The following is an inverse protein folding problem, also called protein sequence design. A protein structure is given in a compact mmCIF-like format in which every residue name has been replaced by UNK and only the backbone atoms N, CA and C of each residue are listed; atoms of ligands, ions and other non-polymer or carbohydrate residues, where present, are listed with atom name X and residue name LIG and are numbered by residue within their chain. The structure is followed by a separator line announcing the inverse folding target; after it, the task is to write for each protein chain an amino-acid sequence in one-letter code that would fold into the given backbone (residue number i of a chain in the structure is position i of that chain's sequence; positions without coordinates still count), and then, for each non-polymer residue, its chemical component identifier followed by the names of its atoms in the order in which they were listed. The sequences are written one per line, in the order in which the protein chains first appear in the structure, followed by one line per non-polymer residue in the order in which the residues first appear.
data_IF_828446351550
#
_entry.id   IF_828446351550
#
_cell.length_a   1.000
_cell.length_b   1.000
_cell.length_c   1.000
_cell.angle_alpha   90.00
_cell.angle_beta   90.00
_cell.angle_gamma   90.00
#
_symmetry.space_group_name_H-M   'P 1'
#
loop_
_entity.id
_entity.type
_entity.pdbx_description
1 polymer ?
#
# COMPACT_ATOMS: atom_id res chain seq x y z
N UNK A 1 16.75 -53.68 5.38
CA UNK A 1 17.20 -52.75 4.63
C UNK A 1 17.20 -51.48 5.67
N UNK A 2 18.59 -50.99 6.05
CA UNK A 2 18.78 -49.73 6.63
C UNK A 2 18.01 -48.38 5.87
N UNK A 3 16.80 -47.79 6.65
CA UNK A 3 16.61 -46.20 6.06
C UNK A 3 18.18 -45.25 5.84
N UNK A 4 18.18 -45.46 4.82
CA UNK A 4 19.53 -44.54 4.75
C UNK A 4 19.07 -42.71 5.25
N UNK A 5 19.67 -42.23 6.13
CA UNK A 5 19.02 -40.73 6.37
C UNK A 5 19.36 -39.95 5.27
N UNK A 6 18.18 -39.32 4.59
CA UNK A 6 18.51 -38.40 4.25
C UNK A 6 18.68 -37.18 4.72
N UNK A 7 19.88 -36.22 4.11
CA UNK A 7 20.92 -35.67 4.27
C UNK A 7 21.14 -34.72 3.19
N UNK A 8 20.44 -33.54 3.29
CA UNK A 8 20.88 -31.82 3.39
C UNK A 8 21.37 -31.99 1.46
N UNK A 9 22.51 -32.91 1.38
CA UNK A 9 22.98 -33.07 -0.10
C UNK A 9 22.88 -33.98 -0.91
N UNK A 10 21.36 -34.85 -0.46
CA UNK A 10 20.54 -35.68 -1.18
C UNK A 10 19.71 -35.05 -1.82
N UNK A 11 19.56 -33.69 -2.11
CA UNK A 11 18.45 -33.12 -3.12
C UNK A 11 19.29 -32.13 -4.02
N UNK A 12 19.18 -32.98 -5.21
CA UNK A 12 20.04 -32.43 -6.60
C UNK A 12 19.40 -30.58 -6.50
N UNK A 13 19.29 -29.86 -5.80
CA UNK A 13 18.50 -28.86 -5.92
C UNK A 13 19.38 -27.00 -5.87
N UNK A 14 19.62 -26.65 -6.77
CA UNK A 14 20.44 -25.23 -6.86
C UNK A 14 19.44 -24.03 -5.73
N UNK A 15 19.78 -23.89 -4.54
CA UNK A 15 19.61 -22.92 -3.68
C UNK A 15 19.23 -21.75 -3.94
N UNK A 16 18.36 -21.07 -3.73
CA UNK A 16 17.84 -20.08 -4.29
C UNK A 16 17.34 -19.53 -3.02
N UNK A 17 17.55 -17.74 -2.30
CA UNK A 17 16.92 -17.29 -1.41
C UNK A 17 15.20 -16.83 -2.03
N UNK A 18 14.29 -16.87 -0.87
CA UNK A 18 12.97 -16.87 -1.16
C UNK A 18 12.27 -17.50 -1.55
N UNK A 19 12.77 -18.80 -2.39
CA UNK A 19 12.45 -19.98 -2.32
C UNK A 19 11.96 -20.97 -2.31
N UNK A 20 10.63 -21.46 -2.54
CA UNK A 20 10.20 -22.50 -1.76
C UNK A 20 10.92 -24.04 -2.56
N UNK A 21 10.96 -24.79 -1.28
CA UNK A 21 11.35 -26.41 -2.38
C UNK A 21 9.87 -27.26 -2.83
N UNK A 22 9.32 -27.85 -3.80
CA UNK A 22 8.27 -28.78 -4.50
C UNK A 22 9.00 -29.56 -5.06
N UNK A 23 8.19 -30.39 -6.02
CA UNK A 23 8.10 -31.15 -6.55
C UNK A 23 7.92 -30.21 -8.56
N UNK A 24 9.20 -30.52 -9.00
CA UNK A 24 9.14 -30.27 -10.08
C UNK A 24 8.35 -30.34 -11.17
N UNK A 25 7.86 -29.94 -13.03
CA UNK A 25 6.71 -30.24 -13.23
C UNK A 25 7.00 -31.72 -13.58
N UNK A 26 7.68 -32.22 -13.56
CA UNK A 26 7.38 -33.85 -14.24
C UNK A 26 7.20 -34.86 -12.80
N UNK A 27 7.22 -34.11 -11.47
CA UNK A 27 6.90 -35.08 -10.23
C UNK A 27 7.88 -35.98 -9.74
N UNK A 28 9.36 -35.78 -10.55
CA UNK A 28 10.09 -37.12 -10.44
C UNK A 28 11.59 -36.67 -9.65
N UNK A 29 11.17 -35.67 -9.20
CA UNK A 29 11.90 -34.87 -8.00
C UNK A 29 11.51 -32.94 -7.54
N UNK A 30 12.79 -32.71 -7.17
CA UNK A 30 12.61 -31.52 -6.25
C UNK A 30 13.05 -30.23 -6.92
N UNK A 31 12.38 -28.85 -7.20
CA UNK A 31 12.88 -27.44 -7.08
C UNK A 31 13.02 -26.89 -6.74
N UNK A 32 13.17 -25.18 -6.85
CA UNK A 32 12.81 -24.21 -6.22
C UNK A 32 11.28 -23.86 -6.77
N UNK A 33 10.54 -23.46 -6.73
CA UNK A 33 9.45 -23.23 -6.56
C UNK A 33 9.20 -21.38 -5.88
N UNK A 34 8.43 -20.65 -7.12
CA UNK A 34 8.25 -19.24 -6.20
C UNK A 34 6.69 -19.69 -5.19
N UNK A 35 7.25 -19.70 -3.76
CA UNK A 35 6.34 -19.56 -3.06
C UNK A 35 4.94 -18.81 -2.46
N UNK A 36 4.86 -17.80 -3.32
CA UNK A 36 3.81 -16.86 -3.23
C UNK A 36 3.64 -15.95 -4.17
N UNK A 37 2.18 -15.73 -4.08
CA UNK A 37 1.93 -14.52 -5.75
C UNK A 37 1.95 -13.61 -4.45
N UNK A 38 2.10 -13.24 -3.02
CA UNK A 38 2.35 -11.94 -2.51
C UNK A 38 3.57 -12.03 -1.70
N UNK A 39 4.41 -11.39 -1.86
CA UNK A 39 5.38 -10.85 -1.42
C UNK A 39 5.91 -9.60 -0.44
N UNK A 40 6.29 -9.64 0.97
CA UNK A 40 6.59 -8.94 1.72
C UNK A 40 7.50 -8.24 1.26
N UNK A 41 7.66 -7.13 1.03
CA UNK A 41 8.63 -6.28 0.49
C UNK A 41 9.75 -5.60 1.93
N UNK A 42 8.50 -4.55 2.53
CA UNK A 42 9.29 -3.68 3.24
C UNK A 42 8.12 -3.54 4.52
N UNK A 43 8.05 -3.58 5.55
CA UNK A 43 7.59 -3.22 7.02
C UNK A 43 7.70 -1.63 7.23
N UNK A 44 7.35 -0.88 7.53
CA UNK A 44 7.49 0.48 8.42
C UNK A 44 6.32 0.67 9.10
N UNK A 45 6.97 1.00 10.70
CA UNK A 45 6.15 1.04 11.81
C UNK A 45 6.32 2.42 12.53
N UNK A 46 5.53 3.23 12.35
CA UNK A 46 4.96 5.02 12.18
C UNK A 46 5.76 5.15 14.04
N UNK A 47 6.55 6.34 14.37
CA UNK A 47 6.78 6.48 15.81
C UNK A 47 6.68 8.28 15.62
N UNK A 48 5.46 8.84 15.29
CA UNK A 48 5.20 10.17 15.08
C UNK A 48 5.63 10.72 14.16
N UNK A 49 6.04 10.10 12.86
CA UNK A 49 6.41 10.24 11.83
C UNK A 49 5.74 11.52 10.66
N UNK A 50 6.62 12.21 10.13
CA UNK A 50 5.59 13.52 9.36
C UNK A 50 5.49 13.07 8.24
N UNK A 51 6.49 12.14 7.95
CA UNK A 51 6.21 11.77 6.49
C UNK A 51 6.60 10.11 6.27
N UNK A 52 6.07 8.87 5.86
CA UNK A 52 6.92 7.82 5.82
C UNK A 52 6.93 7.48 3.54
N UNK A 53 8.01 7.11 3.51
CA UNK A 53 8.24 7.13 2.24
C UNK A 53 8.86 5.41 1.72
N UNK A 54 8.61 5.10 0.84
CA UNK A 54 8.81 3.93 0.00
C UNK A 54 9.78 4.40 -1.25
N UNK A 55 10.85 4.64 -1.16
CA UNK A 55 11.80 4.95 -2.51
C UNK A 55 12.48 3.70 -3.28
N UNK A 56 12.12 3.68 -4.00
CA UNK A 56 13.27 2.61 -4.87
C UNK A 56 14.60 1.96 -4.77
N UNK A 57 14.92 1.07 -4.47
CA UNK A 57 16.20 0.84 -4.43
C UNK A 57 16.94 1.32 -2.72
N UNK A 58 15.89 2.32 -2.07
CA UNK A 58 16.33 2.50 -0.79
C UNK A 58 16.05 1.73 0.43
N UNK A 59 16.85 0.88 1.39
CA UNK A 59 16.75 0.06 2.11
C UNK A 59 15.84 -1.04 2.19
N UNK A 60 15.86 -1.38 1.38
CA UNK A 60 15.34 -2.65 0.49
C UNK A 60 13.47 -2.58 -0.03
N UNK A 61 13.44 -1.56 -0.34
CA UNK A 61 12.29 -1.19 -1.19
C UNK A 61 12.58 -1.58 -2.47
N UNK A 62 11.90 -2.21 -3.30
CA UNK A 62 11.86 -2.55 -4.19
C UNK A 62 10.47 -2.06 -4.68
N UNK A 63 10.47 -1.24 -6.12
CA UNK A 63 9.51 -0.23 -6.68
C UNK A 63 9.99 0.03 -8.23
N UNK A 64 10.10 -1.28 -9.35
CA UNK A 64 10.49 -1.52 -10.13
C UNK A 64 9.60 -2.17 -11.11
N UNK A 65 10.02 -3.23 -11.95
CA UNK A 65 9.22 -3.57 -12.66
C UNK A 65 9.25 -5.68 -12.52
N UNK A 66 9.83 -5.79 -11.11
CA UNK A 66 9.75 -6.91 -10.70
C UNK A 66 8.34 -7.57 -10.87
N UNK A 67 7.63 -6.33 -9.99
CA UNK A 67 6.20 -7.09 -9.86
C UNK A 67 5.52 -5.74 -10.59
N UNK A 68 3.88 -6.49 -10.85
CA UNK A 68 2.98 -5.87 -12.18
C UNK A 68 2.35 -5.09 -11.08
N UNK A 69 1.87 -5.59 -9.93
CA UNK A 69 0.75 -4.82 -8.74
C UNK A 69 1.91 -4.70 -7.17
N UNK A 70 1.79 -3.46 -6.88
CA UNK A 70 2.57 -3.06 -5.54
C UNK A 70 1.28 -2.69 -4.40
N UNK A 71 0.89 -3.62 -3.71
CA UNK A 71 0.12 -3.30 -2.59
C UNK A 71 0.43 -2.39 -1.12
N UNK A 72 0.24 -1.41 -0.50
CA UNK A 72 0.30 -0.93 0.68
C UNK A 72 -0.53 -1.12 1.66
N UNK A 73 -0.20 -1.76 2.65
CA UNK A 73 -1.43 -2.30 3.77
C UNK A 73 -1.30 -1.35 4.60
N UNK A 74 -2.23 -0.79 5.00
CA UNK A 74 -2.42 -0.18 6.17
C UNK A 74 -3.15 -0.63 7.42
N UNK A 75 -2.41 -0.62 8.43
CA UNK A 75 -2.60 -1.36 10.01
C UNK A 75 -2.57 -0.42 11.30
N UNK A 76 -3.53 0.03 11.44
CA UNK A 76 -3.63 0.62 12.76
C UNK A 76 -3.65 2.21 12.93
N UNK A 77 -3.34 2.77 11.33
CA UNK A 77 -3.22 4.43 11.06
C UNK A 77 -3.42 5.52 12.29
N UNK A 78 -2.53 5.88 13.18
CA UNK A 78 -2.95 6.83 13.73
C UNK A 78 -2.67 8.16 13.68
N UNK A 79 -3.49 9.41 13.60
CA UNK A 79 -2.43 11.15 13.43
C UNK A 79 -2.41 11.36 14.63
N UNK A 80 -1.34 12.16 15.30
CA UNK A 80 -0.96 12.62 16.64
C UNK A 80 -1.94 13.71 16.55
N UNK A 81 -2.98 14.38 15.60
CA UNK A 81 -3.66 15.27 16.06
C UNK A 81 -5.20 14.78 15.11
N UNK A 82 -6.22 14.98 15.95
CA UNK A 82 -7.20 14.78 15.68
C UNK A 82 -8.13 15.08 14.31
N UNK A 83 -8.92 14.62 13.71
CA UNK A 83 -9.46 15.44 12.37
C UNK A 83 -8.60 15.67 11.25
N UNK A 84 -7.84 14.51 10.54
CA UNK A 84 -6.98 14.44 9.70
C UNK A 84 -7.45 13.67 8.81
N UNK A 85 -6.60 14.39 7.58
CA UNK A 85 -7.11 13.47 6.18
C UNK A 85 -5.71 12.90 6.17
N UNK A 86 -5.69 11.80 5.75
CA UNK A 86 -4.80 10.96 5.60
C UNK A 86 -4.60 10.58 3.87
N UNK A 87 -3.39 10.76 3.72
CA UNK A 87 -2.84 11.13 2.08
C UNK A 87 -1.30 10.35 1.52
N UNK A 88 -1.54 10.22 -0.02
CA UNK A 88 -0.57 10.29 -0.69
C UNK A 88 -0.11 10.72 -1.76
N UNK A 89 0.82 10.52 -2.20
CA UNK A 89 1.69 11.17 -4.00
C UNK A 89 2.47 9.81 -3.77
N UNK A 90 2.69 10.47 -5.22
CA UNK A 90 3.99 9.65 -6.32
C UNK A 90 5.35 10.61 -6.71
N UNK A 91 6.52 9.74 -6.90
CA UNK A 91 7.03 10.62 -7.32
C UNK A 91 7.81 9.80 -8.60
N UNK A 92 8.46 10.40 -9.31
CA UNK A 92 9.26 10.12 -10.87
C UNK A 92 10.67 10.21 -10.55
N UNK A 93 11.41 10.99 -9.33
CA UNK A 93 12.15 11.84 -9.79
C UNK A 93 13.22 11.34 -7.78
N UNK A 94 12.98 10.00 -7.44
CA UNK A 94 13.65 9.43 -6.37
C UNK A 94 13.26 9.82 -5.11
N UNK A 95 11.92 10.34 -5.24
CA UNK A 95 11.26 10.72 -3.83
C UNK A 95 11.65 12.26 -3.74
N UNK A 96 12.43 12.94 -4.17
CA UNK A 96 12.59 14.43 -4.03
C UNK A 96 11.50 15.33 -4.40
N UNK A 97 10.74 15.02 -5.05
CA UNK A 97 9.21 15.53 -5.07
C UNK A 97 7.99 14.71 -5.87
N UNK A 98 6.57 14.39 -5.14
CA UNK A 98 5.54 14.10 -4.76
C UNK A 98 4.31 15.25 -5.36
N UNK A 99 4.48 15.22 -6.57
CA UNK A 99 3.74 16.04 -7.02
C UNK A 99 3.29 15.33 -8.75
N UNK A 100 3.25 13.61 -8.79
CA UNK A 100 2.70 13.26 -9.70
C UNK A 100 1.09 13.68 -10.00
N UNK A 101 0.75 14.41 -11.17
CA UNK A 101 -0.53 14.94 -11.65
C UNK A 101 -1.45 13.73 -11.56
N UNK A 102 -2.74 13.61 -11.06
CA UNK A 102 -3.76 12.43 -10.96
C UNK A 102 -5.32 13.09 -11.32
N UNK A 103 -5.82 12.38 -11.76
CA UNK A 103 -7.02 12.62 -11.80
C UNK A 103 -7.80 11.43 -11.33
N UNK A 104 -9.09 11.82 -9.87
CA UNK A 104 -9.60 10.49 -9.15
C UNK A 104 -10.74 10.33 -8.91
N UNK A 105 -11.55 9.45 -8.80
CA UNK A 105 -12.32 9.31 -8.32
C UNK A 105 -12.99 9.01 -6.99
N UNK A 106 -13.15 9.60 -6.13
CA UNK A 106 -13.68 9.28 -4.50
C UNK A 106 -15.15 9.49 -4.54
N UNK A 107 -15.82 8.11 -3.46
CA UNK A 107 -16.80 8.08 -2.91
C UNK A 107 -16.73 7.49 -1.52
N UNK A 108 -17.77 7.37 -0.36
CA UNK A 108 -17.73 7.33 0.63
C UNK A 108 -19.35 6.15 1.05
N UNK A 109 -19.30 5.51 2.06
CA UNK A 109 -19.94 5.22 2.66
C UNK A 109 -19.89 5.35 4.59
N UNK A 110 -20.94 5.97 4.98
CA UNK A 110 -20.71 5.96 6.73
C UNK A 110 -22.25 5.99 7.38
N UNK A 111 -21.67 5.86 8.35
CA UNK A 111 -22.63 5.36 9.69
C UNK A 111 -22.34 5.68 11.03
N UNK A 112 -23.11 6.33 12.13
CA UNK A 112 -22.60 6.97 13.15
C UNK A 112 -23.07 5.98 14.11
N UNK A 113 -22.47 6.01 15.31
CA UNK A 113 -22.47 4.77 16.07
C UNK A 113 -24.02 5.26 16.77
N UNK A 114 -24.72 6.36 16.99
CA UNK A 114 -26.51 6.55 17.39
C UNK A 114 -26.74 6.28 16.55
N UNK A 115 -26.80 5.27 15.48
CA UNK A 115 -27.60 4.83 14.48
C UNK A 115 -28.70 6.12 14.37
N UNK A 116 -28.35 7.26 13.91
CA UNK A 116 -29.47 8.24 13.30
C UNK A 116 -28.85 8.53 12.18
N UNK A 117 -27.32 8.59 11.22
CA UNK A 117 -27.31 9.42 10.20
C UNK A 117 -26.46 8.04 9.19
N UNK A 118 -27.12 7.89 8.16
CA UNK A 118 -26.08 6.83 7.14
C UNK A 118 -26.44 7.29 5.74
N UNK A 119 -24.91 7.26 5.00
CA UNK A 119 -25.26 7.51 4.09
C UNK A 119 -24.11 7.28 2.47
N UNK A 120 -24.39 7.11 1.32
CA UNK A 120 -23.49 6.93 0.37
C UNK A 120 -23.15 7.86 -1.00
N UNK A 121 -22.46 8.22 -0.68
CA UNK A 121 -22.04 9.62 -1.71
C UNK A 121 -21.08 9.51 -2.20
N UNK A 122 -20.81 10.28 -3.44
CA UNK A 122 -19.55 10.61 -3.98
C UNK A 122 -18.91 11.92 -3.65
N UNK A 123 -18.05 12.17 -3.19
CA UNK A 123 -17.16 13.02 -2.81
C UNK A 123 -16.38 13.89 -3.13
N UNK A 124 -16.78 15.23 -4.10
CA UNK A 124 -16.18 16.12 -5.04
C UNK A 124 -15.29 16.80 -3.81
N UNK A 125 -15.11 16.91 -2.71
CA UNK A 125 -13.58 18.07 -2.09
C UNK A 125 -12.88 17.24 -2.05
N UNK A 126 -12.48 15.90 -2.35
CA UNK A 126 -11.30 15.08 -2.26
C UNK A 126 -11.03 14.44 -3.22
N UNK A 127 -12.03 14.41 -4.36
CA UNK A 127 -11.17 13.86 -5.88
C UNK A 127 -10.30 14.76 -6.38
N UNK A 128 -9.64 14.66 -7.32
CA UNK A 128 -8.22 15.64 -8.18
C UNK A 128 -8.66 15.01 -9.45
N UNK A 129 -9.02 16.52 -10.10
CA UNK A 129 -8.83 16.50 -11.91
C UNK A 129 -7.58 17.20 -12.16
N UNK A 130 -6.53 16.74 -13.00
CA UNK A 130 -5.02 16.72 -13.22
C UNK A 130 -4.72 17.36 -12.02
N UNK A 131 -4.83 17.37 -11.00
CA UNK A 131 -4.05 17.57 -9.32
C UNK A 131 -2.46 17.41 -9.46
N UNK A 132 -1.89 17.84 -8.76
CA UNK A 132 -0.51 17.46 -8.18
C UNK A 132 0.10 17.15 -6.84
N UNK A 133 -1.65 17.74 -5.87
CA UNK A 133 -1.73 17.59 -4.59
C UNK A 133 -1.59 16.19 -3.93
N UNK A 134 -1.15 16.03 -2.73
CA UNK A 134 -1.92 14.66 -2.18
C UNK A 134 -3.36 14.11 -2.32
N UNK A 135 -3.40 12.95 -2.59
CA UNK A 135 -4.39 12.33 -2.65
C UNK A 135 -5.07 11.95 -1.57
N UNK A 136 -6.49 12.57 -0.53
CA UNK A 136 -7.24 12.09 0.47
C UNK A 136 -7.54 10.37 0.39
N UNK A 137 -6.91 9.65 1.10
CA UNK A 137 -7.25 8.42 1.11
C UNK A 137 -8.30 7.72 2.63
N UNK A 138 -8.50 9.00 3.35
CA UNK A 138 -9.34 8.98 4.07
C UNK A 138 -9.09 10.38 4.62
N UNK A 139 -10.98 10.78 5.07
CA UNK A 139 -11.01 12.28 5.31
C UNK A 139 -11.38 12.12 6.65
N UNK A 140 -11.25 13.07 7.70
CA UNK A 140 -11.14 13.64 8.93
C UNK A 140 -10.61 12.52 9.85
N UNK A 141 -9.93 11.70 9.83
CA UNK A 141 -9.43 10.29 10.62
C UNK A 141 -9.31 10.90 11.98
N UNK A 142 -10.24 10.39 13.04
CA UNK A 142 -10.03 10.62 14.28
C UNK A 142 -8.82 10.47 15.33
N UNK A 143 -8.49 11.22 15.95
CA UNK A 143 -7.07 11.01 17.08
C UNK A 143 -7.31 10.56 18.74
N UNK A 144 -8.49 10.26 18.75
CA UNK A 144 -8.84 9.54 20.46
C UNK A 144 -7.89 8.30 20.21
N UNK A 145 -7.57 7.75 21.12
CA UNK A 145 -6.95 6.56 21.39
C UNK A 145 -7.21 5.32 21.19
N UNK A 146 -8.66 5.14 20.29
CA UNK A 146 -9.19 4.05 20.14
C UNK A 146 -9.51 4.10 18.67
N UNK A 147 -9.40 5.18 17.80
CA UNK A 147 -9.45 5.62 16.59
C UNK A 147 -8.55 5.65 15.61
N UNK A 148 -8.35 4.74 14.41
CA UNK A 148 -7.74 4.59 13.74
C UNK A 148 -8.09 4.35 12.18
N UNK A 149 -7.17 4.02 11.64
CA UNK A 149 -7.21 3.87 10.04
C UNK A 149 -6.81 2.27 9.75
N UNK A 150 -7.56 1.76 8.69
CA UNK A 150 -6.68 0.31 8.16
C UNK A 150 -7.45 0.10 6.45
N UNK A 151 -6.68 -0.35 5.67
CA UNK A 151 -6.72 -0.74 4.69
C UNK A 151 -5.82 -0.91 3.60
N UNK A 152 -5.82 -0.72 2.23
CA UNK A 152 -5.16 -1.02 1.21
C UNK A 152 -4.96 0.15 0.12
N UNK A 153 -3.60 0.18 -0.27
CA UNK A 153 -4.00 0.93 -1.56
C UNK A 153 -3.52 0.30 -2.77
N UNK A 154 -3.57 -0.32 -3.91
CA UNK A 154 -2.78 -1.24 -4.96
C UNK A 154 -2.55 0.11 -5.96
N UNK A 155 -1.16 -0.15 -6.64
CA UNK A 155 -0.59 0.28 -7.42
C UNK A 155 -0.57 -0.27 -8.84
N UNK A 156 -0.78 -0.07 -10.16
CA UNK A 156 -0.90 -1.48 -10.86
C UNK A 156 0.67 -0.67 -11.81
N UNK A 157 1.54 -1.99 -12.00
CA UNK A 157 2.43 -0.88 -13.15
C UNK A 157 3.32 -0.03 -13.16
N UNK A 158 4.29 0.27 -12.11
CA UNK A 158 4.60 1.60 -11.52
C UNK A 158 5.54 2.18 -12.18
N UNK A 159 6.67 0.92 -12.66
CA UNK A 159 7.89 1.27 -13.61
C UNK A 159 7.23 1.53 -15.27
N UNK A 160 6.13 1.05 -15.79
CA UNK A 160 5.90 1.14 -17.05
C UNK A 160 6.15 2.38 -17.91
N UNK A 161 6.81 2.19 -18.99
CA UNK A 161 6.52 3.88 -19.43
C UNK A 161 5.83 4.14 -20.67
N UNK A 162 5.20 3.19 -20.77
CA UNK A 162 4.37 3.31 -21.62
C UNK A 162 2.60 4.22 -21.73
N UNK A 163 2.24 3.23 -20.71
CA UNK A 163 0.65 3.70 -19.80
C UNK A 163 0.88 4.47 -18.10
N UNK A 164 -0.12 4.99 -18.00
CA UNK A 164 -0.71 5.92 -16.84
C UNK A 164 -0.67 5.38 -16.04
N UNK A 165 -0.44 5.40 -14.22
CA UNK A 165 0.10 4.79 -13.38
C UNK A 165 -1.65 4.55 -12.54
N UNK A 166 -2.37 3.31 -12.56
CA UNK A 166 -3.74 3.39 -12.30
C UNK A 166 -3.34 2.86 -10.75
N UNK A 167 -4.11 3.61 -9.80
CA UNK A 167 -4.25 2.75 -8.71
C UNK A 167 -5.40 2.54 -7.84
N UNK A 168 -6.09 1.74 -6.96
CA UNK A 168 -7.16 1.82 -6.38
C UNK A 168 -7.02 1.92 -4.67
N UNK A 169 -7.63 2.24 -3.95
CA UNK A 169 -7.47 2.57 -2.41
C UNK A 169 -8.98 2.07 -1.91
N UNK A 170 -8.82 1.10 -1.13
CA UNK A 170 -10.42 1.01 0.06
C UNK A 170 -9.52 1.24 1.79
N UNK A 171 -10.53 2.13 2.33
CA UNK A 171 -9.88 2.25 3.73
C UNK A 171 -10.85 2.73 4.63
N UNK A 172 -10.69 1.52 5.51
CA UNK A 172 -11.79 1.81 7.01
C UNK A 172 -10.98 2.44 7.83
N UNK A 173 -12.27 3.10 8.59
CA UNK A 173 -11.31 4.05 9.69
C UNK A 173 -12.62 4.82 10.36
N UNK A 174 -12.29 5.29 11.62
CA UNK A 174 -13.00 5.45 12.63
C UNK A 174 -13.14 7.26 12.88
N UNK A 175 -13.98 8.06 11.99
CA UNK A 175 -13.54 9.07 12.39
C UNK A 175 -14.02 9.77 13.60
N UNK A 176 -13.32 11.09 13.42
CA UNK A 176 -13.28 11.97 14.60
C UNK A 176 -14.60 12.51 15.22
N UNK A 177 -15.52 12.00 14.90
CA UNK A 177 -17.29 12.62 14.95
C UNK A 177 -17.97 11.82 15.00
N UNK A 178 -17.53 10.30 15.48
CA UNK A 178 -17.91 9.21 16.13
C UNK A 178 -18.73 8.49 14.68
N UNK A 179 -18.15 8.66 13.77
CA UNK A 179 -18.60 7.92 12.09
C UNK A 179 -17.66 6.77 12.27
N UNK A 180 -18.23 5.48 11.60
CA UNK A 180 -17.42 4.56 10.68
C UNK A 180 -17.63 4.43 9.35
N UNK A 181 -16.30 5.37 8.48
CA UNK A 181 -16.33 5.52 7.28
C UNK A 181 -15.95 4.40 6.78
N UNK A 182 -15.68 3.86 5.41
CA UNK A 182 -15.48 3.05 4.52
C UNK A 182 -14.95 4.00 2.91
N UNK A 183 -14.22 4.07 2.50
CA UNK A 183 -13.60 5.38 1.77
C UNK A 183 -12.45 4.51 0.70
N UNK A 184 -13.39 4.67 -1.19
CA UNK A 184 -12.81 4.15 -1.74
C UNK A 184 -12.39 5.44 -2.77
N UNK A 185 -11.12 5.13 -2.78
CA UNK A 185 -10.56 5.99 -4.23
C UNK A 185 -9.94 5.67 -5.00
N UNK A 186 -10.33 5.59 -6.41
CA UNK A 186 -9.32 5.09 -7.59
C UNK A 186 -9.14 6.38 -8.38
N UNK A 187 -7.79 6.13 -9.08
CA UNK A 187 -7.46 6.76 -10.23
C UNK A 187 -6.35 5.99 -11.21
N UNK A 188 -5.77 7.64 -11.68
CA UNK A 188 -4.40 6.97 -12.22
C UNK A 188 -3.30 8.46 -12.01
N UNK A 189 -1.98 8.45 -11.69
CA UNK A 189 -1.36 9.09 -12.32
C UNK A 189 -0.67 9.66 -13.96
N UNK A 190 -1.22 10.64 -14.47
CA UNK A 190 -1.03 11.06 -15.72
C UNK A 190 0.12 11.45 -15.99
N UNK A 191 0.99 10.37 -15.76
CA UNK A 191 2.49 10.20 -16.45
C UNK A 191 3.07 9.24 -17.12
N UNK A 192 3.80 9.39 -17.45
CA UNK A 192 4.23 7.68 -18.44
C UNK A 192 6.14 7.74 -18.07
N UNK A 193 6.64 8.10 -17.36
CA UNK A 193 8.03 8.48 -16.90
C UNK A 193 7.47 7.22 -15.70
N UNK A 194 8.97 6.30 -15.17
CA UNK A 194 8.35 5.36 -13.68
C UNK A 194 8.02 5.78 -12.69
N UNK A 195 7.27 5.65 -11.73
CA UNK A 195 7.09 6.12 -10.95
C UNK A 195 8.20 5.28 -10.16
N UNK A 196 9.03 6.53 -9.17
CA UNK A 196 9.76 5.41 -8.00
C UNK A 196 9.88 5.78 -6.91
N UNK A 197 8.96 6.45 -6.13
CA UNK A 197 8.59 6.49 -4.80
C UNK A 197 7.51 6.68 -4.69
N UNK A 198 6.49 6.15 -3.44
CA UNK A 198 5.51 6.70 -3.14
C UNK A 198 5.86 6.95 -1.35
N UNK A 199 4.46 8.55 -1.05
CA UNK A 199 4.90 9.03 0.27
C UNK A 199 3.29 9.06 0.92
N UNK A 200 3.30 8.81 2.10
CA UNK A 200 2.06 8.64 2.91
C UNK A 200 2.49 9.60 4.19
N UNK A 201 0.94 10.50 4.13
CA UNK A 201 1.37 11.42 5.44
C UNK A 201 -0.40 11.76 6.17
N UNK A 202 -0.56 12.76 6.54
CA UNK A 202 -1.81 13.26 7.17
C UNK A 202 -1.22 14.67 6.55
N UNK A 203 -2.49 15.46 6.50
CA UNK A 203 -2.56 16.91 5.68
C UNK A 203 -1.71 17.81 6.84
N UNK A 204 -1.91 17.68 8.11
CA UNK A 204 -0.75 18.36 9.06
C UNK A 204 -0.72 17.30 10.16
N UNK A 205 0.16 17.41 11.00
CA UNK A 205 0.61 16.60 12.06
C UNK A 205 1.26 15.53 11.70
N UNK A 206 1.26 14.60 12.62
CA UNK A 206 2.07 13.35 12.46
C UNK A 206 1.13 12.49 12.26
N UNK A 207 2.06 11.15 11.91
CA UNK A 207 1.92 9.85 11.56
C UNK A 207 2.10 9.25 12.93
N UNK A 208 1.28 9.29 14.20
CA UNK A 208 1.89 8.91 15.65
C UNK A 208 2.03 7.16 15.81
N UNK A 209 1.50 6.56 15.16
CA UNK A 209 1.25 5.16 15.35
C UNK A 209 1.05 4.53 14.52
N UNK A 210 0.75 3.23 14.39
CA UNK A 210 0.39 2.37 12.98
C UNK A 210 1.61 1.23 12.23
N UNK A 211 1.22 1.04 11.01
CA UNK A 211 2.43 -0.14 10.48
C UNK A 211 2.07 0.27 8.82
N UNK A 212 2.41 0.73 8.18
CA UNK A 212 2.72 0.82 6.51
C UNK A 212 3.22 -1.13 6.07
N UNK A 213 2.90 -1.80 5.69
CA UNK A 213 3.26 -2.58 4.21
C UNK A 213 2.90 -2.57 3.45
N UNK A 214 4.46 -3.27 2.67
CA UNK A 214 4.41 -2.75 0.92
C UNK A 214 4.74 -4.72 0.39
N UNK A 215 3.92 -4.68 -0.37
CA UNK A 215 3.82 -6.06 -1.05
C UNK A 215 3.97 -5.63 -2.72
N UNK A 216 4.67 -6.94 -2.76
CA UNK A 216 4.98 -7.06 -4.42
C UNK A 216 3.89 -8.45 -5.18
N UNK A 217 2.76 -8.58 -5.75
CA UNK A 217 2.23 -8.93 -6.57
C UNK A 217 2.52 -9.64 -7.40
N UNK A 218 2.53 -10.86 -8.01
CA UNK A 218 2.99 -11.57 -9.27
C UNK A 218 1.80 -12.40 -9.51
#
# INVERSE_FOLDING_TARGET
MALTKFNFNSFDVTSAASKGLGFNASANGFSTIDSTSIVLIKTITASSDSTISFVDGSSDVVLDNTYPVYMFKFINIHPGTDDKNFQFNMSVDTGSNYNVTKTTTVFKANHDEGDSATNLTYDTGEDLAQGTGFQTLGNGVGGDNDQSLSGTLHLFDPSNTTFVKHFISTIQYYAFNNYTNNFYVAGYGNTTSAVDAVQFKFNSGNIDAGTIKMYGIT
#
